data_IF_703240783722
#
_entry.id   IF_703240783722
#
_cell.length_a   1.000
_cell.length_b   1.000
_cell.length_c   1.000
_cell.angle_alpha   90.00
_cell.angle_beta   90.00
_cell.angle_gamma   90.00
#
_symmetry.space_group_name_H-M   'P 1'
#
loop_
_entity.id
_entity.type
_entity.pdbx_description
1 polymer ?
#
# COMPACT_ATOMS: atom_id res chain seq x y z
N UNK A 1 27.79 -22.80 52.00
CA UNK A 1 27.21 -22.15 50.99
C UNK A 1 27.62 -22.16 49.75
N UNK A 2 27.89 -22.71 48.68
CA UNK A 2 28.16 -22.83 47.05
C UNK A 2 27.72 -21.88 46.48
N UNK A 3 27.94 -20.64 46.26
CA UNK A 3 27.48 -19.39 45.60
C UNK A 3 27.41 -19.73 43.75
N UNK A 4 27.06 -20.65 43.75
CA UNK A 4 26.16 -20.13 42.28
C UNK A 4 26.61 -18.93 41.55
N UNK A 5 27.73 -19.06 41.06
CA UNK A 5 28.30 -17.23 40.30
C UNK A 5 27.74 -17.80 39.16
N UNK A 6 26.25 -16.93 38.70
CA UNK A 6 25.84 -17.22 37.38
C UNK A 6 26.95 -16.29 36.58
N UNK A 7 27.56 -17.07 35.43
CA UNK A 7 27.95 -16.44 34.36
C UNK A 7 27.85 -15.66 33.67
N UNK A 8 28.19 -14.07 33.18
CA UNK A 8 28.02 -13.51 32.87
C UNK A 8 27.46 -14.03 31.40
N UNK A 9 28.08 -14.79 30.88
CA UNK A 9 28.20 -15.21 29.06
C UNK A 9 26.81 -16.09 29.19
N UNK A 10 26.21 -16.43 30.40
CA UNK A 10 24.65 -16.81 30.17
C UNK A 10 23.78 -16.06 30.05
N UNK A 11 24.05 -15.05 30.72
CA UNK A 11 22.95 -13.83 30.96
C UNK A 11 22.61 -12.93 29.02
N UNK A 12 23.55 -12.80 28.61
CA UNK A 12 24.14 -12.06 27.47
C UNK A 12 23.31 -13.04 26.39
N UNK A 13 23.67 -14.23 26.44
CA UNK A 13 22.90 -15.19 25.40
C UNK A 13 21.45 -15.71 25.74
N UNK A 14 20.90 -15.31 27.05
CA UNK A 14 19.67 -15.41 27.14
C UNK A 14 18.79 -13.88 26.68
N UNK A 15 19.77 -12.84 26.81
CA UNK A 15 19.08 -11.57 26.28
C UNK A 15 19.11 -11.37 24.92
N UNK A 16 20.24 -11.93 24.32
CA UNK A 16 20.32 -11.77 22.76
C UNK A 16 18.80 -12.74 22.06
N UNK A 17 18.66 -14.25 22.96
CA UNK A 17 17.65 -14.81 22.49
C UNK A 17 16.46 -14.21 22.81
N UNK A 18 15.96 -13.71 23.82
CA UNK A 18 14.80 -12.64 23.42
C UNK A 18 14.40 -11.79 22.78
N UNK A 19 16.13 -11.06 22.58
CA UNK A 19 15.56 -9.94 21.20
C UNK A 19 15.49 -10.81 19.76
N UNK A 20 16.20 -11.77 19.61
CA UNK A 20 15.71 -12.37 18.19
C UNK A 20 14.42 -12.69 18.06
N UNK A 21 13.86 -13.70 19.28
CA UNK A 21 12.32 -13.93 19.78
C UNK A 21 11.33 -12.94 19.39
N UNK A 22 11.68 -11.21 19.63
CA UNK A 22 10.89 -10.19 19.97
C UNK A 22 10.70 -9.21 18.61
N UNK A 23 12.39 -9.81 17.37
CA UNK A 23 11.97 -9.39 16.18
C UNK A 23 11.27 -10.22 15.35
N UNK A 24 11.32 -11.40 15.43
CA UNK A 24 10.63 -12.34 14.86
C UNK A 24 8.97 -11.86 14.78
N UNK A 25 8.97 -11.55 15.89
CA UNK A 25 7.54 -11.37 16.25
C UNK A 25 7.14 -9.75 15.63
N UNK A 26 7.96 -9.32 15.19
CA UNK A 26 7.52 -7.67 14.70
C UNK A 26 7.54 -8.15 12.77
N UNK A 27 8.01 -9.59 12.80
CA UNK A 27 7.91 -9.27 11.32
C UNK A 27 6.43 -9.51 10.54
N UNK A 28 5.71 -8.39 10.08
CA UNK A 28 4.31 -8.55 9.54
C UNK A 28 3.99 -10.26 9.36
N UNK A 29 3.64 -10.74 9.38
CA UNK A 29 2.53 -11.66 9.31
C UNK A 29 1.66 -11.54 8.28
N UNK A 30 1.56 -11.96 6.77
CA UNK A 30 0.14 -11.66 5.82
C UNK A 30 -0.61 -11.78 6.59
N UNK A 31 -1.96 -10.67 7.04
CA UNK A 31 -3.17 -10.94 7.32
C UNK A 31 -3.91 -11.81 6.58
N UNK A 32 -4.03 -12.75 7.01
CA UNK A 32 -4.95 -13.95 6.24
C UNK A 32 -6.55 -13.02 6.53
N UNK A 33 -6.75 -12.33 5.47
CA UNK A 33 -8.02 -11.54 5.52
C UNK A 33 -8.95 -12.28 5.80
N UNK A 34 -9.66 -11.58 7.26
CA UNK A 34 -10.88 -11.82 7.08
C UNK A 34 -12.19 -11.81 5.90
N UNK A 35 -12.83 -13.22 5.85
CA UNK A 35 -13.46 -12.80 5.03
C UNK A 35 -14.73 -12.03 4.89
N UNK A 36 -14.88 -11.02 4.17
CA UNK A 36 -16.11 -10.27 4.07
C UNK A 36 -16.23 -9.39 3.19
N UNK A 37 -14.90 -9.00 2.86
CA UNK A 37 -14.87 -8.19 1.49
C UNK A 37 -13.22 -8.61 1.09
N UNK A 38 -13.16 -9.56 0.52
CA UNK A 38 -11.61 -9.79 0.25
C UNK A 38 -11.40 -9.57 -0.88
N UNK A 39 -10.80 -9.00 -1.59
CA UNK A 39 -10.59 -8.79 -3.11
C UNK A 39 -10.98 -10.19 -3.78
N UNK A 40 -11.44 -10.53 -4.84
CA UNK A 40 -11.43 -11.58 -5.40
C UNK A 40 -10.02 -12.10 -6.03
N UNK A 41 -9.59 -13.05 -6.23
CA UNK A 41 -8.66 -13.47 -7.11
C UNK A 41 -8.74 -12.93 -8.41
N UNK A 42 -10.17 -12.39 -9.23
CA UNK A 42 -10.95 -11.69 -10.25
C UNK A 42 -9.65 -10.69 -10.08
N UNK A 43 -10.39 -9.47 -9.22
CA UNK A 43 -9.91 -8.34 -8.62
C UNK A 43 -8.28 -8.35 -8.56
N UNK A 44 -7.87 -9.32 -8.11
CA UNK A 44 -6.39 -9.28 -7.46
C UNK A 44 -5.64 -9.07 -9.12
N UNK A 45 -6.30 -10.27 -9.92
CA UNK A 45 -5.37 -10.47 -11.06
C UNK A 45 -5.73 -9.31 -12.70
N UNK A 46 -6.63 -9.35 -12.46
CA UNK A 46 -7.79 -8.27 -13.72
C UNK A 46 -6.97 -6.96 -13.33
N UNK A 47 -7.80 -6.11 -12.32
CA UNK A 47 -7.31 -4.80 -11.46
C UNK A 47 -6.00 -4.60 -11.32
N UNK A 48 -5.62 -5.02 -10.02
CA UNK A 48 -4.62 -5.06 -9.07
C UNK A 48 -2.80 -5.09 -10.46
N UNK A 49 -2.95 -6.61 -10.92
CA UNK A 49 -2.16 -6.67 -11.65
C UNK A 49 -2.21 -6.45 -12.81
N UNK A 50 -3.24 -5.99 -13.57
CA UNK A 50 -3.32 -5.16 -14.65
C UNK A 50 -3.45 -6.13 -16.07
N UNK A 51 -3.74 -7.34 -15.79
CA UNK A 51 -3.54 -8.29 -16.77
C UNK A 51 -4.90 -8.30 -18.00
N UNK A 52 -5.89 -7.98 -17.64
CA UNK A 52 -6.94 -7.04 -18.23
C UNK A 52 -7.97 -6.23 -17.18
N UNK A 53 -7.35 -5.07 -16.98
CA UNK A 53 -8.03 -4.53 -15.91
C UNK A 53 -9.30 -3.74 -17.00
N UNK A 54 -11.08 -4.19 -16.31
CA UNK A 54 -11.76 -3.30 -17.18
C UNK A 54 -12.44 -2.22 -15.78
N UNK A 55 -12.28 -2.01 -14.68
CA UNK A 55 -12.88 -1.32 -14.16
C UNK A 55 -13.30 0.27 -14.65
N UNK A 56 -11.86 0.91 -15.43
CA UNK A 56 -12.12 1.93 -16.03
C UNK A 56 -12.49 1.83 -17.59
N UNK A 57 -12.70 0.68 -18.14
CA UNK A 57 -13.41 0.71 -19.35
C UNK A 57 -14.76 0.70 -19.52
N UNK A 58 -15.60 0.95 -20.21
CA UNK A 58 -16.90 0.80 -21.30
C UNK A 58 -17.81 1.29 -19.57
N UNK A 59 -19.46 1.91 -19.97
CA UNK A 59 -20.00 2.39 -18.92
C UNK A 59 -20.28 0.96 -18.17
N UNK A 60 -20.87 0.17 -18.66
CA UNK A 60 -21.47 -0.81 -17.69
C UNK A 60 -20.10 -1.45 -16.13
N UNK A 61 -19.07 -1.51 -16.52
CA UNK A 61 -18.05 -1.84 -15.54
C UNK A 61 -17.31 -0.68 -14.69
N UNK A 62 -17.58 0.67 -15.29
CA UNK A 62 -17.31 1.50 -14.64
C UNK A 62 -18.53 2.23 -13.50
N UNK A 63 -19.93 1.39 -13.91
CA UNK A 63 -20.54 2.07 -12.75
C UNK A 63 -21.08 0.67 -12.13
N UNK A 64 -20.00 -0.55 -12.26
CA UNK A 64 -20.67 -1.63 -10.98
C UNK A 64 -19.31 -2.24 -10.67
N UNK A 65 -17.66 -1.50 -10.94
CA UNK A 65 -16.72 -1.27 -10.24
C UNK A 65 -16.55 -0.97 -8.38
N UNK A 66 -17.86 -0.81 -8.14
CA UNK A 66 -17.49 -0.02 -6.87
C UNK A 66 -17.18 -1.17 -5.71
N UNK A 67 -17.65 -2.76 -6.19
CA UNK A 67 -17.12 -3.51 -5.57
C UNK A 67 -16.16 -4.51 -6.18
N UNK A 68 -16.29 -5.97 -5.38
CA UNK A 68 -15.86 -6.96 -6.16
C UNK A 68 -16.67 -8.02 -6.43
N UNK A 69 -17.32 -7.52 -7.58
CA UNK A 69 -18.78 -8.43 -8.09
C UNK A 69 -18.83 -8.88 -9.47
N UNK A 70 -17.43 -9.00 -9.87
CA UNK A 70 -16.86 -10.15 -11.18
C UNK A 70 -17.65 -11.50 -11.11
N UNK A 71 -17.72 -12.23 -10.02
CA UNK A 71 -18.12 -13.37 -9.99
C UNK A 71 -19.73 -13.54 -10.20
N UNK A 72 -20.38 -12.35 -9.74
CA UNK A 72 -22.01 -12.73 -10.03
C UNK A 72 -21.86 -11.91 -11.31
N UNK A 73 -21.62 -11.46 -11.96
CA UNK A 73 -21.69 -11.44 -13.48
C UNK A 73 -20.98 -12.68 -14.43
N UNK A 74 -19.72 -13.09 -14.26
CA UNK A 74 -18.96 -13.77 -15.28
C UNK A 74 -19.13 -14.94 -14.22
N UNK A 75 -19.54 -15.31 -13.68
CA UNK A 75 -19.22 -16.78 -12.41
C UNK A 75 -17.45 -17.19 -12.27
N UNK A 76 -17.30 -18.14 -11.68
CA UNK A 76 -16.09 -18.41 -11.48
C UNK A 76 -15.60 -18.76 -10.04
N UNK A 77 -14.18 -19.28 -9.62
CA UNK A 77 -13.79 -19.63 -8.32
C UNK A 77 -12.91 -18.05 -7.45
N UNK A 78 -13.53 -17.15 -7.03
CA UNK A 78 -13.11 -16.06 -6.18
C UNK A 78 -11.81 -16.57 -5.35
N UNK A 79 -12.16 -17.54 -5.11
CA UNK A 79 -10.63 -18.39 -3.62
C UNK A 79 -10.02 -19.08 -4.35
N UNK A 80 -9.80 -19.22 -5.67
CA UNK A 80 -9.15 -19.85 -6.47
C UNK A 80 -7.34 -18.75 -6.36
N UNK A 81 -6.26 -19.43 -5.90
CA UNK A 81 -4.93 -18.69 -6.05
C UNK A 81 -4.19 -18.58 -7.38
N UNK A 82 -5.34 -19.34 -8.28
CA UNK A 82 -4.88 -20.09 -9.71
C UNK A 82 -5.55 -19.66 -10.64
N UNK A 83 -4.88 -19.43 -12.43
CA UNK A 83 -5.95 -19.00 -13.39
C UNK A 83 -6.77 -20.16 -13.89
N UNK A 84 -6.54 -21.46 -13.70
CA UNK A 84 -7.32 -22.74 -14.42
C UNK A 84 -8.77 -23.11 -12.87
N UNK A 85 -8.00 -22.60 -11.77
CA UNK A 85 -8.65 -22.51 -10.91
C UNK A 85 -9.95 -21.80 -10.88
N UNK A 86 -9.58 -20.40 -10.92
CA UNK A 86 -10.72 -19.09 -10.76
C UNK A 86 -11.02 -19.00 -12.09
N UNK A 87 -11.09 -20.13 -13.30
CA UNK A 87 -11.68 -19.86 -14.23
C UNK A 87 -12.55 -20.95 -14.41
N UNK A 88 -12.74 -21.51 -13.55
CA UNK A 88 -13.57 -23.00 -13.53
C UNK A 88 -15.46 -22.54 -13.30
N UNK A 89 -16.21 -22.62 -14.20
CA UNK A 89 -17.15 -22.49 -14.13
C UNK A 89 -17.74 -20.75 -14.85
N UNK A 90 -16.63 -20.09 -15.28
CA UNK A 90 -16.87 -19.14 -16.10
C UNK A 90 -18.02 -19.11 -16.72
N UNK A 91 -19.01 -17.81 -17.05
CA UNK A 91 -20.38 -17.48 -17.79
C UNK A 91 -20.39 -16.66 -18.61
N UNK A 92 -21.01 -16.64 -19.49
CA UNK A 92 -21.05 -15.38 -20.54
C UNK A 92 -21.97 -14.26 -19.43
N UNK A 93 -21.98 -13.28 -18.54
CA UNK A 93 -23.06 -12.50 -18.10
C UNK A 93 -24.03 -12.20 -18.75
N UNK A 94 -23.96 -11.99 -20.16
CA UNK A 94 -25.44 -11.99 -20.88
C UNK A 94 -26.14 -13.07 -21.25
N UNK A 95 -25.80 -14.67 -21.11
CA UNK A 95 -26.12 -15.47 -21.54
C UNK A 95 -27.27 -16.05 -20.49
N UNK A 96 -27.52 -15.46 -19.32
CA UNK A 96 -28.32 -16.23 -18.07
C UNK A 96 -28.74 -14.71 -17.59
N UNK A 97 -29.25 -13.24 -18.15
CA UNK A 97 -29.41 -11.95 -17.43
C UNK A 97 -29.75 -12.02 -15.99
N UNK A 98 -30.96 -13.09 -15.23
CA UNK A 98 -31.60 -13.01 -14.66
C UNK A 98 -30.26 -13.72 -13.60
N UNK A 99 -29.90 -14.69 -13.44
CA UNK A 99 -28.73 -14.81 -13.23
C UNK A 99 -27.86 -13.80 -12.75
N UNK A 100 -27.07 -13.29 -13.47
CA UNK A 100 -26.07 -12.44 -13.32
C UNK A 100 -26.93 -10.88 -12.86
N UNK A 101 -27.86 -10.37 -12.63
CA UNK A 101 -28.50 -9.25 -12.16
C UNK A 101 -29.51 -9.06 -11.48
N UNK A 102 -30.14 -10.21 -11.43
CA UNK A 102 -31.55 -10.06 -10.25
C UNK A 102 -31.17 -10.07 -8.73
N UNK A 103 -30.43 -10.58 -8.59
CA UNK A 103 -29.34 -10.62 -7.17
C UNK A 103 -29.38 -8.99 -6.77
N UNK A 104 -29.40 -7.92 -7.39
CA UNK A 104 -29.01 -6.83 -7.47
C UNK A 104 -30.52 -6.05 -7.68
N UNK A 105 -30.66 -6.10 -8.80
CA UNK A 105 -31.71 -5.65 -9.31
C UNK A 105 -33.46 -6.53 -9.36
N UNK A 106 -33.74 -6.58 -8.27
CA UNK A 106 -35.23 -7.48 -8.28
C UNK A 106 -36.18 -7.28 -8.64
N UNK A 107 -36.56 -5.57 -8.97
CA UNK A 107 -37.60 -5.12 -9.12
C UNK A 107 -37.52 -4.00 -10.32
N UNK A 108 -36.19 -3.65 -10.96
CA UNK A 108 -35.91 -3.22 -12.57
C UNK A 108 -34.58 -4.23 -13.54
N UNK A 109 -35.04 -5.42 -13.33
CA UNK A 109 -33.99 -6.02 -14.08
C UNK A 109 -33.85 -5.90 -15.68
N UNK A 110 -35.21 -5.87 -16.09
CA UNK A 110 -35.60 -6.01 -17.34
C UNK A 110 -35.32 -4.65 -18.01
N UNK A 111 -35.64 -3.24 -16.85
CA UNK A 111 -35.30 -2.19 -17.83
C UNK A 111 -33.70 -1.75 -17.35
N UNK A 112 -33.06 -2.18 -16.56
CA UNK A 112 -31.98 -1.76 -16.11
C UNK A 112 -31.26 -3.02 -17.53
N UNK A 113 -31.85 -4.05 -17.30
CA UNK A 113 -30.59 -4.83 -18.69
C UNK A 113 -30.88 -4.10 -19.88
N UNK A 114 -31.73 -4.05 -20.39
CA UNK A 114 -32.15 -3.86 -21.67
C UNK A 114 -31.06 -2.38 -22.04
N UNK A 115 -31.01 -1.17 -21.39
CA UNK A 115 -29.78 -0.31 -21.49
C UNK A 115 -28.48 -0.92 -22.09
N UNK A 116 -27.91 -2.06 -21.68
CA UNK A 116 -27.03 -2.98 -21.95
C UNK A 116 -26.57 -3.63 -23.25
N UNK A 117 -28.41 -4.51 -22.86
CA UNK A 117 -28.42 -5.75 -24.28
C UNK A 117 -28.60 -4.47 -25.46
N UNK A 118 -29.14 -3.68 -25.51
CA UNK A 118 -29.20 -2.51 -26.43
C UNK A 118 -27.97 -2.13 -26.93
N UNK A 119 -26.83 -1.57 -26.36
CA UNK A 119 -25.76 -1.25 -26.76
C UNK A 119 -24.61 -2.22 -27.38
N UNK A 120 -25.04 -3.50 -27.12
CA UNK A 120 -24.20 -4.64 -26.94
C UNK A 120 -25.17 -5.39 -28.86
N UNK A 121 -26.19 -4.97 -28.77
CA UNK A 121 -27.22 -5.77 -29.68
C UNK A 121 -27.42 -6.76 -29.53
N UNK A 122 -28.11 -7.11 -28.42
CA UNK A 122 -28.52 -8.48 -27.87
C UNK A 122 -29.63 -8.15 -27.10
N UNK A 123 -30.87 -9.38 -28.09
CA UNK A 123 -31.97 -9.77 -27.79
C UNK A 123 -32.38 -10.19 -26.42
N UNK A 124 -32.88 -9.73 -25.06
CA UNK A 124 -32.89 -10.13 -24.51
C UNK A 124 -34.77 -11.37 -24.56
N UNK A 125 -35.02 -10.54 -25.35
CA UNK A 125 -36.29 -11.78 -25.56
C UNK A 125 -36.00 -12.82 -26.35
N UNK A 126 -34.98 -13.21 -26.54
CA UNK A 126 -34.54 -13.98 -28.01
C UNK A 126 -34.28 -15.40 -27.04
N UNK A 127 -34.34 -15.38 -25.69
CA UNK A 127 -34.12 -16.59 -24.99
C UNK A 127 -35.11 -17.10 -24.19
N UNK A 128 -36.22 -16.42 -24.11
CA UNK A 128 -37.14 -16.78 -23.43
C UNK A 128 -38.33 -17.39 -24.38
N UNK A 129 -38.11 -17.91 -25.49
CA UNK A 129 -38.53 -18.81 -26.70
C UNK A 129 -38.09 -20.24 -26.50
N UNK A 130 -36.71 -20.69 -25.79
CA UNK A 130 -36.70 -22.10 -25.92
C UNK A 130 -36.75 -22.56 -24.70
N UNK A 131 -37.36 -23.63 -24.12
CA UNK A 131 -37.33 -24.78 -23.43
C UNK A 131 -38.38 -24.41 -21.75
N UNK A 132 -39.14 -24.98 -21.43
CA UNK A 132 -39.97 -26.00 -22.04
C UNK A 132 -41.26 -25.80 -21.00
N UNK A 133 -42.52 -25.93 -22.45
CA UNK A 133 -43.85 -26.73 -21.53
C UNK A 133 -43.46 -28.54 -20.99
N UNK A 134 -43.34 -28.28 -19.71
CA UNK A 134 -43.54 -29.79 -19.55
C UNK A 134 -44.78 -29.93 -18.66
N UNK A 135 -45.19 -30.85 -19.21
CA UNK A 135 -46.59 -30.68 -17.94
C UNK A 135 -46.45 -31.21 -17.00
N UNK A 136 -47.53 -30.69 -15.67
CA UNK A 136 -47.90 -30.79 -14.63
C UNK A 136 -48.02 -32.62 -14.42
N UNK A 137 -47.47 -33.38 -13.65
CA UNK A 137 -47.61 -34.31 -12.80
C UNK A 137 -47.28 -34.40 -11.62
N UNK A 138 -48.43 -34.47 -10.65
CA UNK A 138 -48.23 -34.79 -9.02
C UNK A 138 -46.99 -35.20 -8.69
N UNK A 139 -46.21 -34.79 -7.58
CA UNK A 139 -45.64 -35.54 -6.62
C UNK A 139 -45.60 -34.79 -5.23
N UNK A 140 -46.41 -35.04 -4.42
CA UNK A 140 -46.17 -34.91 -2.81
C UNK A 140 -45.04 -35.94 -2.73
N UNK A 141 -44.05 -34.87 -2.13
CA UNK A 141 -42.48 -35.73 -1.43
C UNK A 141 -41.58 -34.68 -1.15
N UNK A 142 -42.01 -33.56 -0.41
CA UNK A 142 -40.70 -33.51 0.31
C UNK A 142 -39.40 -33.87 1.14
N UNK A 143 -38.32 -33.70 0.75
CA UNK A 143 -37.46 -33.37 1.82
C UNK A 143 -37.01 -32.01 1.44
N UNK A 144 -36.77 -31.66 2.97
CA UNK A 144 -36.16 -30.35 3.59
C UNK A 144 -34.61 -29.97 2.73
N UNK A 145 -34.42 -29.68 1.86
CA UNK A 145 -33.20 -29.00 1.92
C UNK A 145 -33.17 -28.09 2.73
N UNK A 146 -31.93 -28.10 3.33
CA UNK A 146 -31.19 -27.28 4.55
C UNK A 146 -31.10 -25.32 4.52
N UNK A 147 -31.27 -25.14 5.19
CA UNK A 147 -30.63 -24.08 5.01
C UNK A 147 -29.24 -23.38 4.40
N UNK A 148 -29.27 -22.83 3.02
CA UNK A 148 -28.42 -21.80 3.18
C UNK A 148 -29.11 -20.92 2.50
N UNK A 149 -29.64 -20.07 3.32
CA UNK A 149 -30.57 -18.83 3.41
C UNK A 149 -29.31 -17.74 4.19
N UNK A 150 -28.15 -17.06 3.32
CA UNK A 150 -26.85 -16.09 3.33
C UNK A 150 -27.89 -15.00 3.08
N UNK A 151 -29.03 -14.88 3.71
CA UNK A 151 -29.97 -13.72 4.07
C UNK A 151 -29.03 -12.37 5.00
N UNK A 152 -28.07 -11.63 4.33
CA UNK A 152 -27.44 -10.46 4.80
C UNK A 152 -28.45 -9.33 4.46
N UNK A 153 -29.19 -9.34 5.32
CA UNK A 153 -30.15 -8.30 5.09
C UNK A 153 -29.46 -7.20 4.98
N UNK A 154 -30.54 -6.41 3.56
CA UNK A 154 -29.60 -4.94 3.35
C UNK A 154 -29.79 -4.07 4.54
N UNK A 155 -29.16 -3.35 4.80
CA UNK A 155 -29.28 -2.40 5.79
C UNK A 155 -30.43 -1.42 5.62
N UNK A 156 -31.71 -2.03 6.31
CA UNK A 156 -32.90 -0.83 6.57
C UNK A 156 -32.39 0.71 6.99
N UNK A 157 -31.43 1.38 6.44
CA UNK A 157 -31.57 2.73 6.82
C UNK A 157 -30.73 3.75 5.64
N UNK A 158 -31.35 4.59 5.42
CA UNK A 158 -30.93 5.09 4.30
C UNK A 158 -29.43 6.93 4.59
N UNK A 159 -28.58 5.70 5.50
CA UNK A 159 -27.15 6.40 6.21
C UNK A 159 -27.02 6.02 4.68
N UNK A 160 -26.20 7.34 3.87
CA UNK A 160 -25.55 6.80 2.64
C UNK A 160 -23.57 6.66 3.32
N UNK A 161 -24.01 5.40 2.74
CA UNK A 161 -22.41 4.65 3.28
C UNK A 161 -21.40 5.18 2.24
N UNK A 162 -20.27 5.74 2.63
CA UNK A 162 -19.72 6.28 1.78
C UNK A 162 -18.19 5.73 1.98
N UNK A 163 -18.61 4.80 0.47
CA UNK A 163 -17.85 3.70 0.33
C UNK A 163 -16.59 4.19 0.49
N UNK A 164 -15.80 5.26 -0.27
CA UNK A 164 -14.72 6.05 -0.64
C UNK A 164 -14.19 6.17 1.06
N UNK A 165 -15.19 6.87 2.12
CA UNK A 165 -14.53 6.70 3.38
C UNK A 165 -14.53 5.64 3.64
N UNK A 166 -14.39 4.72 3.71
CA UNK A 166 -14.34 3.13 4.05
C UNK A 166 -13.53 2.60 3.78
N UNK A 167 -13.23 2.95 2.07
CA UNK A 167 -11.79 2.61 1.30
C UNK A 167 -10.68 3.10 2.21
N UNK A 168 -11.04 4.28 2.11
CA UNK A 168 -9.68 5.04 2.75
C UNK A 168 -9.38 4.29 4.46
N UNK A 169 -10.47 4.11 4.84
CA UNK A 169 -9.88 3.33 6.45
C UNK A 169 -9.54 2.51 6.22
N UNK A 170 -9.78 1.55 5.50
CA UNK A 170 -9.41 0.44 4.99
C UNK A 170 -7.82 -0.02 4.43
N UNK A 171 -7.75 1.42 3.53
CA UNK A 171 -6.43 1.01 3.04
C UNK A 171 -5.23 2.05 3.43
N UNK A 172 -5.64 3.10 4.60
CA UNK A 172 -4.86 4.35 5.10
C UNK A 172 -3.78 3.26 5.60
N UNK A 173 -2.55 3.48 5.88
CA UNK A 173 -1.49 2.71 6.30
C UNK A 173 -1.94 2.82 7.88
N UNK A 174 -1.90 1.67 8.31
CA UNK A 174 -2.67 1.47 9.90
C UNK A 174 -1.44 2.61 10.42
N UNK A 175 -2.26 3.42 11.75
CA UNK A 175 -1.06 3.55 12.46
C UNK A 175 -0.49 3.62 13.15
N UNK A 176 0.99 4.22 13.31
CA UNK A 176 2.53 3.42 13.73
C UNK A 176 2.00 2.86 15.34
N UNK A 177 0.79 3.41 16.53
CA UNK A 177 0.07 2.91 17.25
C UNK A 177 -1.41 2.37 16.90
N UNK A 178 -1.24 0.99 16.27
CA UNK A 178 -2.91 0.87 16.11
C UNK A 178 -3.18 0.08 17.71
N UNK A 179 -1.75 0.03 18.48
CA UNK A 179 -2.25 -0.84 19.98
C UNK A 179 -1.60 -0.33 20.69
N UNK A 180 -1.73 0.36 21.90
CA UNK A 180 -1.34 0.89 23.33
C UNK A 180 -0.53 0.13 23.67
N UNK A 181 -0.64 -1.00 23.94
CA UNK A 181 -0.24 -2.21 23.82
C UNK A 181 1.51 -2.41 23.60
N UNK A 182 1.32 -2.32 22.35
CA UNK A 182 2.57 -2.43 21.49
C UNK A 182 3.35 -1.33 21.65
N UNK A 183 3.08 -0.22 21.83
CA UNK A 183 3.43 1.02 21.81
C UNK A 183 4.36 0.57 23.77
N UNK A 184 3.35 0.08 24.31
CA UNK A 184 4.11 -0.45 25.86
C UNK A 184 5.20 -0.87 26.20
N UNK A 185 4.99 -2.05 25.13
CA UNK A 185 6.25 -2.82 24.77
C UNK A 185 7.19 -2.58 24.07
N UNK A 186 7.06 -1.67 23.04
CA UNK A 186 8.02 -0.70 22.63
C UNK A 186 9.33 -0.09 23.59
N UNK A 187 8.59 0.70 24.24
CA UNK A 187 8.67 1.85 25.18
C UNK A 187 9.67 0.54 26.34
N UNK A 188 8.93 -0.39 26.59
CA UNK A 188 9.78 -1.38 27.67
C UNK A 188 11.19 -1.92 26.95
N UNK A 189 11.15 -2.44 26.20
CA UNK A 189 12.16 -2.93 25.38
C UNK A 189 13.12 -1.98 25.25
N UNK A 190 13.02 -0.13 24.88
CA UNK A 190 14.06 0.76 24.55
C UNK A 190 14.36 0.98 26.05
N UNK A 191 13.55 1.28 26.75
CA UNK A 191 13.53 0.83 28.14
C UNK A 191 15.03 0.32 29.12
N UNK A 192 14.51 -1.11 29.14
CA UNK A 192 15.80 -2.46 29.02
C UNK A 192 16.89 -1.81 28.62
N UNK A 193 16.96 -1.91 27.00
CA UNK A 193 17.75 -2.13 25.98
C UNK A 193 19.07 -0.81 26.71
N UNK A 194 18.33 0.51 27.14
CA UNK A 194 19.04 1.40 27.11
C UNK A 194 20.01 1.00 28.25
N UNK A 195 19.21 0.72 29.68
CA UNK A 195 19.33 0.25 31.06
C UNK A 195 20.75 -0.84 31.30
N UNK A 196 20.36 -1.88 29.79
CA UNK A 196 21.23 -2.76 29.92
C UNK A 196 22.69 -2.44 29.30
N UNK A 197 22.48 -1.54 28.17
CA UNK A 197 23.48 -0.90 27.69
C UNK A 197 24.41 0.15 28.46
N UNK A 198 23.47 1.16 29.25
CA UNK A 198 24.39 1.62 30.29
C UNK A 198 25.19 0.99 31.54
N UNK A 199 24.51 -0.10 31.86
CA UNK A 199 24.99 -0.97 32.55
C UNK A 199 26.59 -1.72 32.14
N UNK A 200 26.35 -1.90 30.35
CA UNK A 200 27.29 -2.76 30.06
C UNK A 200 28.59 -1.56 29.61
N UNK A 201 28.23 -0.40 29.37
CA UNK A 201 29.14 1.10 28.91
C UNK A 201 29.55 1.49 30.46
N UNK A 202 29.25 1.03 31.31
CA UNK A 202 30.06 1.39 32.61
C UNK A 202 30.65 0.58 33.30
N UNK A 203 30.07 -1.15 32.91
CA UNK A 203 30.66 -2.56 33.96
C UNK A 203 31.92 -2.65 33.17
N UNK A 204 31.67 -2.75 31.78
CA UNK A 204 33.16 -2.94 31.02
C UNK A 204 34.16 -1.87 30.43
N UNK A 205 33.86 -0.86 30.91
CA UNK A 205 35.03 -0.03 30.73
C UNK A 205 34.80 0.59 29.32
N UNK A 206 34.00 0.63 28.53
CA UNK A 206 33.91 0.45 26.96
C UNK A 206 33.96 1.79 26.61
N UNK A 207 33.36 2.89 27.75
CA UNK A 207 33.39 4.25 27.27
C UNK A 207 34.93 5.24 27.17
N UNK A 208 36.05 4.26 27.70
CA UNK A 208 36.96 4.89 26.97
C UNK A 208 37.72 4.28 25.19
N UNK A 209 37.26 3.32 25.26
CA UNK A 209 37.64 2.45 24.39
C UNK A 209 37.13 3.20 23.05
N UNK A 210 35.89 3.35 22.93
CA UNK A 210 34.36 3.89 22.21
C UNK A 210 34.90 5.21 21.90
N UNK A 211 34.97 6.15 22.81
CA UNK A 211 35.89 7.73 22.57
C UNK A 211 37.31 7.20 21.96
N UNK A 212 37.74 7.14 22.43
CA UNK A 212 39.12 6.49 21.36
C UNK A 212 38.79 6.21 20.24
N UNK A 213 38.22 5.32 19.90
CA UNK A 213 37.52 4.78 18.55
C UNK A 213 36.67 6.05 17.64
N UNK A 214 36.16 6.63 18.13
CA UNK A 214 35.66 7.78 17.48
C UNK A 214 36.56 8.71 17.42
N UNK A 215 36.99 9.12 18.31
CA UNK A 215 37.98 10.37 18.01
C UNK A 215 38.97 10.12 16.66
N UNK A 216 39.46 8.71 16.75
CA UNK A 216 40.04 8.10 15.84
C UNK A 216 39.29 8.21 14.27
N UNK A 217 38.60 8.07 14.13
CA UNK A 217 37.59 7.78 13.04
C UNK A 217 37.04 9.20 12.40
N UNK A 218 36.15 10.20 13.50
CA UNK A 218 35.52 11.47 12.89
C UNK A 218 36.60 12.21 12.66
N UNK A 219 38.15 12.50 13.41
CA UNK A 219 38.88 12.72 12.81
C UNK A 219 39.70 12.75 10.98
N UNK A 220 39.54 11.36 11.11
CA UNK A 220 39.76 10.67 9.38
C UNK A 220 38.51 11.73 8.74
N UNK A 221 37.19 11.16 9.19
CA UNK A 221 36.07 12.14 8.43
C UNK A 221 36.17 13.64 8.25
N UNK A 222 36.46 14.23 9.37
CA UNK A 222 36.34 15.61 9.01
C UNK A 222 37.64 15.76 8.04
N UNK A 223 38.88 15.58 8.45
CA UNK A 223 40.26 15.84 7.71
C UNK A 223 39.78 15.44 6.36
N UNK A 224 39.20 14.52 5.86
CA UNK A 224 38.73 14.15 4.50
C UNK A 224 38.04 15.21 3.80
N UNK A 225 36.71 15.32 4.61
CA UNK A 225 35.78 16.30 4.26
C UNK A 225 36.41 17.71 3.88
N UNK A 226 37.52 17.82 5.30
CA UNK A 226 38.21 19.26 4.58
C UNK A 226 39.06 19.65 3.48
N UNK A 227 39.95 18.07 3.16
CA UNK A 227 40.47 17.97 2.12
C UNK A 227 39.43 17.91 0.80
N UNK A 228 38.71 17.65 0.98
CA UNK A 228 37.66 17.34 -0.36
C UNK A 228 37.35 19.00 -0.73
N UNK A 229 36.81 19.54 0.35
CA UNK A 229 36.06 21.05 0.37
C UNK A 229 37.56 21.66 0.25
N UNK A 230 38.93 21.74 0.42
CA UNK A 230 39.64 22.61 0.17
C UNK A 230 40.30 22.41 -1.41
N UNK A 231 39.90 20.54 -2.16
CA UNK A 231 40.06 20.23 -3.62
C UNK A 231 38.96 20.77 -4.58
N UNK A 232 37.62 21.34 -4.05
CA UNK A 232 36.54 22.18 -4.87
C UNK A 232 37.22 23.42 -5.45
N UNK A 233 37.75 23.33 -6.87
CA UNK A 233 38.42 24.25 -7.48
C UNK A 233 37.51 25.29 -7.36
N UNK A 234 37.71 26.47 -6.11
CA UNK A 234 36.64 27.68 -5.91
C UNK A 234 36.40 28.74 -7.38
N UNK A 235 37.65 28.36 -7.88
CA UNK A 235 37.65 29.92 -9.20
C UNK A 235 36.69 28.34 -10.45
N UNK A 236 36.15 27.53 -10.33
CA UNK A 236 35.21 27.05 -11.29
C UNK A 236 34.09 26.96 -11.01
N UNK A 237 33.45 27.48 -9.32
CA UNK A 237 32.01 27.40 -8.74
C UNK A 237 31.26 29.00 -10.41
N UNK A 238 30.20 28.16 -10.37
CA UNK A 238 29.14 29.45 -11.25
C UNK A 238 29.17 30.28 -10.19
N UNK A 239 29.24 31.53 -11.14
CA UNK A 239 28.68 32.72 -10.53
C UNK A 239 27.19 32.49 -10.70
N UNK A 240 26.69 33.12 -9.09
CA UNK A 240 25.13 33.41 -9.14
C UNK A 240 24.57 34.20 -10.66
N UNK A 241 25.45 35.01 -11.50
CA UNK A 241 25.17 35.43 -12.72
C UNK A 241 24.90 34.49 -13.92
N UNK A 242 25.58 33.78 -13.68
CA UNK A 242 25.85 32.03 -14.16
C UNK A 242 24.99 31.68 -14.17
N UNK A 243 24.45 31.16 -12.87
CA UNK A 243 23.40 30.00 -13.27
C UNK A 243 22.35 30.50 -12.73
N UNK A 244 21.94 32.06 -12.83
CA UNK A 244 20.95 32.59 -13.47
C UNK A 244 20.37 32.02 -15.35
N UNK A 245 21.77 32.72 -15.72
CA UNK A 245 21.25 32.52 -17.21
C UNK A 245 21.18 31.26 -17.35
N UNK A 246 21.48 30.12 -16.98
CA UNK A 246 21.37 28.90 -17.16
C UNK A 246 20.06 28.54 -16.57
N UNK A 247 19.28 29.20 -16.00
CA UNK A 247 17.85 29.15 -16.14
C UNK A 247 17.27 29.84 -16.59
N UNK A 248 17.93 30.99 -17.61
CA UNK A 248 17.32 31.99 -17.96
C UNK A 248 16.48 31.23 -19.19
N UNK A 249 17.98 30.52 -20.01
CA UNK A 249 18.11 29.59 -21.26
C UNK A 249 16.57 28.33 -21.63
N UNK A 250 16.12 27.89 -20.12
CA UNK A 250 15.77 27.08 -19.66
C UNK A 250 14.24 27.22 -18.81
N UNK A 251 12.72 27.72 -19.84
CA UNK A 251 11.94 28.34 -19.78
C UNK A 251 10.79 27.35 -18.95
N UNK A 252 11.11 25.71 -18.56
CA UNK A 252 10.89 25.18 -17.46
C UNK A 252 11.58 25.10 -16.36
N UNK A 253 12.65 25.67 -16.30
CA UNK A 253 13.34 26.01 -14.94
C UNK A 253 12.91 27.50 -14.35
N UNK A 254 12.42 28.51 -15.06
CA UNK A 254 11.92 29.82 -14.69
C UNK A 254 11.31 29.98 -14.01
N UNK A 255 10.13 29.19 -13.08
CA UNK A 255 9.57 29.16 -11.77
C UNK A 255 10.01 28.99 -10.74
N UNK A 256 10.92 27.66 -11.03
CA UNK A 256 12.23 27.08 -9.97
C UNK A 256 12.82 28.36 -9.43
N UNK A 257 13.84 29.22 -10.37
CA UNK A 257 14.76 30.67 -9.65
C UNK A 257 13.78 31.14 -9.11
N UNK A 258 12.74 31.15 -9.24
CA UNK A 258 11.56 32.58 -8.62
C UNK A 258 11.82 31.72 -7.18
N UNK A 259 11.52 30.71 -6.69
CA UNK A 259 11.69 29.95 -5.66
C UNK A 259 13.35 30.11 -4.91
N UNK A 260 13.99 29.65 -5.45
CA UNK A 260 15.26 29.57 -4.93
C UNK A 260 16.42 30.59 -4.77
N UNK A 261 16.07 31.74 -5.52
CA UNK A 261 16.63 33.14 -5.57
C UNK A 261 16.41 34.39 -3.84
N UNK A 262 15.19 33.43 -3.54
CA UNK A 262 15.13 34.03 -2.30
C UNK A 262 15.30 33.17 -0.85
N UNK A 263 15.98 32.01 -1.56
CA UNK A 263 16.88 31.04 -0.56
C UNK A 263 18.29 31.07 -0.24
N UNK A 264 18.47 31.05 1.12
CA UNK A 264 19.54 31.01 2.19
C UNK A 264 20.54 30.98 1.12
N UNK A 265 21.85 31.79 1.00
CA UNK A 265 23.04 31.39 0.62
C UNK A 265 23.36 30.35 0.74
N UNK A 266 23.46 29.41 2.00
CA UNK A 266 23.36 27.88 2.24
C UNK A 266 22.95 27.07 1.27
N UNK A 267 21.46 26.87 1.06
CA UNK A 267 20.74 26.35 0.27
C UNK A 267 21.51 26.25 -1.57
N UNK A 268 21.63 27.17 -1.59
CA UNK A 268 22.75 27.33 -3.11
C UNK A 268 23.57 26.63 -3.27
N UNK A 269 24.58 26.72 -1.68
CA UNK A 269 25.84 26.14 -1.73
C UNK A 269 25.36 23.96 -1.86
N UNK A 270 24.78 23.90 -1.35
CA UNK A 270 23.94 22.71 -0.59
C UNK A 270 23.76 22.26 -2.16
N UNK A 271 22.66 23.16 -2.79
CA UNK A 271 22.54 22.47 -4.27
C UNK A 271 23.64 22.36 -5.61
N UNK A 272 24.13 23.52 -5.28
CA UNK A 272 25.83 23.45 -6.01
C UNK A 272 26.42 21.76 -5.58
N UNK A 273 26.54 21.48 -5.11
CA UNK A 273 27.24 20.62 -4.36
C UNK A 273 26.64 19.14 -4.56
N UNK A 274 25.29 19.50 -4.43
CA UNK A 274 24.55 18.51 -5.11
C UNK A 274 24.80 17.92 -6.42
N UNK A 275 24.89 19.02 -7.30
CA UNK A 275 24.75 19.05 -8.71
C UNK A 275 26.22 18.86 -9.27
N UNK A 276 26.90 18.96 -8.36
CA UNK A 276 28.63 18.51 -9.08
C UNK A 276 28.72 17.56 -8.54
N UNK A 277 28.03 16.15 -8.15
CA UNK A 277 28.10 14.72 -8.47
C UNK A 277 27.21 14.22 -9.29
N UNK A 278 27.48 14.37 -10.94
CA UNK A 278 26.47 14.39 -11.93
C UNK A 278 25.14 12.39 -11.52
N UNK A 279 25.88 12.11 -10.82
CA UNK A 279 25.73 10.20 -10.68
C UNK A 279 24.63 10.45 -9.53
N UNK A 280 24.78 11.07 -8.17
CA UNK A 280 23.69 11.18 -7.45
C UNK A 280 22.82 12.37 -7.38
N UNK A 281 23.13 13.97 -8.19
CA UNK A 281 22.05 14.97 -8.58
C UNK A 281 21.49 14.74 -8.68
N UNK A 282 21.85 13.94 -10.14
CA UNK A 282 20.07 13.00 -10.68
C UNK A 282 19.44 12.58 -10.35
N UNK A 283 19.71 11.51 -9.22
CA UNK A 283 18.98 10.74 -8.44
C UNK A 283 18.25 10.92 -7.88
N UNK A 284 18.89 12.78 -6.99
CA UNK A 284 17.92 12.97 -6.23
C UNK A 284 16.86 13.64 -6.50
N UNK A 285 17.52 14.61 -7.53
CA UNK A 285 16.36 15.56 -8.97
C UNK A 285 15.17 14.38 -8.92
N UNK A 286 15.68 13.51 -9.38
CA UNK A 286 14.45 12.55 -9.72
C UNK A 286 13.41 12.08 -8.50
N UNK A 287 14.34 12.32 -7.55
CA UNK A 287 13.23 12.01 -6.73
C UNK A 287 12.69 12.56 -6.03
N UNK A 288 13.33 14.22 -5.68
CA UNK A 288 12.49 15.33 -5.68
C UNK A 288 11.23 15.63 -6.53
N UNK A 289 11.31 15.36 -8.23
CA UNK A 289 10.41 15.60 -8.86
C UNK A 289 8.86 14.80 -8.12
N UNK A 290 9.18 13.37 -7.82
CA UNK A 290 7.96 12.96 -7.47
C UNK A 290 7.43 13.64 -5.99
N UNK A 291 8.12 13.47 -5.57
CA UNK A 291 7.28 14.06 -4.25
C UNK A 291 6.76 15.65 -4.20
N UNK A 292 5.42 15.26 -4.28
CA UNK A 292 3.99 15.81 -4.60
C UNK A 292 4.32 16.85 -3.26
N UNK A 293 4.95 18.05 -2.91
CA UNK A 293 4.78 19.13 -2.00
C UNK A 293 2.85 19.33 -2.00
N UNK A 294 2.59 18.79 -1.01
CA UNK A 294 0.94 19.37 -0.36
C UNK A 294 1.06 20.85 -0.04
N UNK A 295 0.38 21.61 -0.66
CA UNK A 295 0.54 23.15 -0.44
C UNK A 295 -0.54 23.36 0.26
N UNK A 296 0.43 24.26 1.27
CA UNK A 296 -0.28 24.67 2.65
C UNK A 296 -1.13 25.29 2.24
N UNK A 297 -2.74 25.35 2.51
CA UNK A 297 -3.54 26.47 2.18
C UNK A 297 -2.98 27.49 3.03
N UNK A 298 -3.13 29.02 2.04
CA UNK A 298 -2.49 30.27 2.58
C UNK A 298 -4.29 30.64 3.49
N UNK A 299 -3.69 31.21 4.92
CA UNK A 299 -4.85 31.59 5.99
C UNK A 299 -4.70 33.23 6.20
#
# INVERSE_FOLDING_TARGET
MKSTIFKPFSLFVLAVALMMAGFALLIPQPAQAQCGSSASSCKSCHETQGEDPVNDTGDWHIQHAFGDFCEFCHAGNVQATDKAGAHEGLADPMEDVAASCQGCHPQDLTERSEIYASALGIDLNADSSGSGSGEAAGSDGAPSAGDCASSVAAPLGGEEIDLNLLYAEKTAPPPFISNWGNLILVLIILGLGAAFFLAAWSWEGWGPVVAGWIKKNVTVVRDAALEANASVDQANIPTQAEIKALFEEKPELKGLWEQLADGSPELLTDLNQLLSDKKEGARLIHTVTHLKFKQQPQH
#
